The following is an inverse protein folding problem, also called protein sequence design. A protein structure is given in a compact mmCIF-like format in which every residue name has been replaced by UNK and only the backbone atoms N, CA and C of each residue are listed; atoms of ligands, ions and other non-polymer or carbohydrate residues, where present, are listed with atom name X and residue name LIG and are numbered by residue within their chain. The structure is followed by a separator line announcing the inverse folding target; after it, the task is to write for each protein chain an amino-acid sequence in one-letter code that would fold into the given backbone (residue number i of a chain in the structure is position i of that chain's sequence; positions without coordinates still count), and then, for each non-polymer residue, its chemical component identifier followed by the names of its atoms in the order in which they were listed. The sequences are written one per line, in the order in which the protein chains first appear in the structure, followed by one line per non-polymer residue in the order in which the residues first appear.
data_IF_395076467533
#
_entry.id   IF_395076467533
#
_cell.length_a   1.000
_cell.length_b   1.000
_cell.length_c   1.000
_cell.angle_alpha   90.00
_cell.angle_beta   90.00
_cell.angle_gamma   90.00
#
_symmetry.space_group_name_H-M   'P 1'
#
loop_
_entity.id
_entity.type
_entity.pdbx_description
1 polymer ?
#
# COMPACT_ATOMS: atom_id res chain seq x y z
N UNK A 1 -9.76 -11.80 21.17
CA UNK A 1 -9.98 -11.75 19.73
C UNK A 1 -8.65 -11.56 18.86
N UNK A 2 -8.57 -12.49 17.83
CA UNK A 2 -7.57 -12.02 16.36
C UNK A 2 -7.68 -11.14 15.96
N UNK A 3 -7.13 -9.79 15.76
CA UNK A 3 -7.19 -8.94 14.85
C UNK A 3 -7.89 -9.07 13.38
N UNK A 4 -8.85 -8.55 12.55
CA UNK A 4 -8.09 -8.85 11.17
C UNK A 4 -7.45 -7.60 10.38
N UNK A 5 -7.23 -7.93 9.14
CA UNK A 5 -5.92 -6.82 8.90
C UNK A 5 -6.30 -5.43 8.68
N UNK A 6 -7.97 -5.35 8.23
CA UNK A 6 -8.13 -3.79 8.43
C UNK A 6 -8.10 -3.74 9.76
N UNK A 7 -8.85 -4.19 11.54
CA UNK A 7 -8.42 -3.68 12.48
C UNK A 7 -7.09 -3.35 12.74
N UNK A 8 -6.14 -4.45 12.27
CA UNK A 8 -4.65 -4.08 12.56
C UNK A 8 -3.77 -2.73 12.02
N UNK A 9 -4.79 -2.48 11.00
CA UNK A 9 -3.47 -1.27 10.28
C UNK A 9 -4.74 0.24 10.34
N UNK A 10 -5.79 0.19 11.12
CA UNK A 10 -6.29 1.21 11.53
C UNK A 10 -5.72 1.39 13.08
N UNK A 11 -5.40 0.06 13.83
CA UNK A 11 -5.05 0.15 15.26
C UNK A 11 -3.61 1.03 15.17
N UNK A 12 -2.86 0.76 14.14
CA UNK A 12 -1.47 1.50 14.06
C UNK A 12 -1.36 2.52 13.43
N UNK A 13 -2.56 3.27 12.59
CA UNK A 13 -2.79 4.77 11.92
C UNK A 13 -3.72 5.60 13.36
N UNK A 14 -4.71 4.87 14.44
CA UNK A 14 -5.22 5.36 15.33
C UNK A 14 -4.40 5.64 16.32
N UNK A 15 -4.14 4.84 17.29
CA UNK A 15 -3.07 4.14 18.12
C UNK A 15 -2.45 4.13 18.28
N UNK A 16 -1.38 5.74 17.82
CA UNK A 16 -0.01 5.54 18.06
C UNK A 16 0.36 6.76 18.88
N UNK A 17 1.51 6.64 19.69
CA UNK A 17 2.36 7.10 20.55
C UNK A 17 2.60 8.59 19.85
N UNK A 18 2.78 8.27 18.41
CA UNK A 18 3.09 9.89 17.81
C UNK A 18 1.79 10.24 16.82
N UNK A 19 0.78 10.07 16.91
CA UNK A 19 -0.27 10.74 16.77
C UNK A 19 -0.67 10.71 14.71
N UNK A 20 -0.78 12.01 14.69
CA UNK A 20 -1.05 11.95 13.00
C UNK A 20 0.37 11.54 12.56
N UNK A 21 1.62 11.75 12.65
CA UNK A 21 3.06 11.59 12.68
C UNK A 21 2.89 9.91 12.12
N UNK A 22 2.26 9.03 12.63
CA UNK A 22 1.67 7.73 12.28
C UNK A 22 0.86 7.40 11.16
N UNK A 23 0.24 8.40 10.75
CA UNK A 23 -0.76 8.08 9.33
C UNK A 23 -0.08 8.82 8.37
N UNK A 24 0.52 9.86 8.69
CA UNK A 24 1.45 10.18 7.42
C UNK A 24 2.40 9.23 7.05
N UNK A 25 3.03 8.44 8.22
CA UNK A 25 4.39 7.48 7.78
C UNK A 25 3.77 6.41 6.80
N UNK A 26 2.23 6.20 7.35
CA UNK A 26 1.68 4.77 6.94
C UNK A 26 1.27 4.76 5.30
N UNK A 27 0.66 6.30 5.36
CA UNK A 27 0.37 7.14 4.18
C UNK A 27 1.71 7.02 2.75
N UNK A 28 2.96 7.62 3.18
CA UNK A 28 3.85 7.45 2.74
C UNK A 28 4.51 6.25 2.18
N UNK A 29 4.65 5.11 3.19
CA UNK A 29 4.22 3.59 2.99
C UNK A 29 3.76 2.94 2.11
N UNK A 30 2.62 3.30 1.66
CA UNK A 30 1.39 2.86 1.06
C UNK A 30 1.33 3.26 -0.57
N UNK A 31 2.26 4.67 -0.49
CA UNK A 31 2.34 5.50 -1.63
C UNK A 31 3.84 5.08 -2.23
N UNK A 32 4.77 5.11 -1.89
CA UNK A 32 5.76 4.69 -2.51
C UNK A 32 5.85 3.23 -2.77
N UNK A 33 5.48 2.25 -2.24
CA UNK A 33 5.06 0.39 -2.33
C UNK A 33 4.32 0.41 -3.36
N UNK A 34 3.00 1.13 -3.30
CA UNK A 34 2.25 0.90 -4.48
C UNK A 34 2.56 1.46 -6.15
N UNK A 35 3.85 2.61 -5.82
CA UNK A 35 4.04 3.09 -6.87
C UNK A 35 5.35 2.47 -7.44
N UNK A 36 6.06 1.71 -6.74
CA UNK A 36 7.37 0.70 -6.97
C UNK A 36 7.42 -0.54 -7.44
N UNK A 37 5.80 -1.34 -6.98
CA UNK A 37 5.65 -2.82 -7.58
C UNK A 37 4.64 -2.32 -8.87
N UNK A 38 3.92 -1.27 -9.03
CA UNK A 38 3.31 -0.65 -10.23
C UNK A 38 4.30 -0.37 -11.34
N UNK A 39 5.10 0.19 -11.38
CA UNK A 39 6.50 0.38 -12.48
C UNK A 39 7.59 -0.46 -12.34
N UNK A 40 7.11 -1.63 -11.47
CA UNK A 40 8.28 -3.09 -11.69
C UNK A 40 8.47 -3.73 -12.87
N UNK A 41 9.47 -3.99 -13.47
CA UNK A 41 9.38 -5.22 -14.30
C UNK A 41 8.89 -6.19 -14.37
N UNK A 42 8.49 -7.24 -15.29
CA UNK A 42 8.55 -8.64 -14.75
C UNK A 42 9.87 -9.04 -14.35
N UNK A 43 10.28 -9.24 -14.79
CA UNK A 43 12.00 -9.87 -14.26
C UNK A 43 12.07 -9.48 -12.36
N UNK A 44 11.70 -7.88 -11.80
CA UNK A 44 11.72 -7.33 -10.68
C UNK A 44 10.74 -8.66 -10.15
N UNK A 45 9.38 -8.54 -10.26
CA UNK A 45 8.51 -9.39 -9.92
C UNK A 45 8.38 -10.54 -10.02
N UNK A 46 9.55 -11.44 -11.07
CA UNK A 46 9.60 -13.09 -11.01
C UNK A 46 9.58 -13.76 -9.88
N UNK A 47 9.97 -13.08 -8.59
CA UNK A 47 10.79 -13.44 -7.51
C UNK A 47 9.50 -13.99 -6.59
N UNK A 48 8.24 -13.35 -7.27
CA UNK A 48 7.19 -13.46 -6.53
C UNK A 48 6.36 -14.88 -7.18
N UNK A 49 6.96 -15.32 -8.07
CA UNK A 49 5.65 -16.78 -9.10
C UNK A 49 5.92 -17.89 -8.14
N UNK A 50 5.27 -18.95 -8.31
CA UNK A 50 5.06 -19.71 -7.10
C UNK A 50 4.56 -19.05 -5.87
N UNK A 51 4.79 -17.76 -5.34
CA UNK A 51 3.69 -17.25 -4.23
C UNK A 51 2.38 -17.35 -3.94
N UNK A 52 1.81 -17.33 -3.17
CA UNK A 52 0.24 -17.24 -2.95
C UNK A 52 -0.52 -15.70 -3.39
N UNK A 53 0.19 -14.82 -4.64
CA UNK A 53 -0.09 -14.31 -5.16
C UNK A 53 0.41 -13.88 -6.36
N UNK A 54 -0.60 -14.17 -7.66
CA UNK A 54 0.70 -13.80 -9.03
C UNK A 54 1.49 -12.66 -9.11
N UNK A 55 2.43 -12.37 -9.64
CA UNK A 55 2.67 -10.61 -9.87
C UNK A 55 1.73 -10.28 -10.85
N UNK A 56 1.45 -10.41 -11.89
CA UNK A 56 0.49 -9.79 -12.28
C UNK A 56 -0.74 -9.22 -11.47
N UNK A 57 -1.00 -10.31 -10.81
CA UNK A 57 -2.34 -9.60 -9.81
C UNK A 57 -1.96 -8.57 -8.82
N UNK A 58 -0.47 -8.52 -8.05
CA UNK A 58 -0.41 -7.62 -7.46
C UNK A 58 -0.23 -6.51 -7.75
N UNK A 59 0.81 -6.31 -9.32
CA UNK A 59 0.99 -5.66 -9.98
C UNK A 59 -0.29 -4.63 -10.24
N UNK A 60 -1.29 -5.25 -10.51
CA UNK A 60 -2.70 -5.17 -10.47
C UNK A 60 -3.29 -4.13 -9.50
N UNK A 61 -2.97 -4.52 -8.15
CA UNK A 61 -3.17 -4.01 -7.08
C UNK A 61 -2.49 -2.75 -6.98
N UNK A 62 -1.37 -2.97 -7.00
CA UNK A 62 -0.29 -1.83 -6.54
C UNK A 62 -0.72 -0.57 -7.61
N UNK A 63 -0.96 -0.67 -8.89
CA UNK A 63 -1.73 0.23 -9.84
C UNK A 63 -3.00 0.85 -9.36
N UNK A 64 -4.28 0.50 -9.10
CA UNK A 64 -5.04 0.81 -8.39
C UNK A 64 -4.72 1.48 -7.45
N UNK A 65 -4.42 1.43 -6.14
CA UNK A 65 -4.16 1.80 -4.61
C UNK A 65 -3.18 3.20 -5.35
N UNK A 66 -1.94 3.12 -6.44
CA UNK A 66 -1.31 4.41 -6.37
C UNK A 66 -2.01 5.29 -7.32
N UNK A 67 -3.29 5.17 -8.17
CA UNK A 67 -4.37 5.77 -8.88
C UNK A 67 -4.84 6.46 -7.93
N UNK A 68 -5.66 5.27 -6.40
CA UNK A 68 -6.07 6.22 -5.76
C UNK A 68 -5.60 7.33 -4.61
N UNK A 69 -4.31 6.79 -4.37
CA UNK A 69 -3.67 7.54 -3.46
C UNK A 69 -3.64 8.95 -4.35
N UNK A 70 -2.95 8.90 -5.53
CA UNK A 70 -2.91 10.09 -6.22
C UNK A 70 -3.98 10.95 -6.30
N UNK A 71 -5.19 10.67 -6.38
CA UNK A 71 -6.23 11.32 -6.16
C UNK A 71 -6.63 11.85 -4.95
N UNK A 72 -6.13 11.50 -3.93
CA UNK A 72 -6.41 11.94 -2.62
C UNK A 72 -5.35 12.99 -2.07
N UNK A 73 -4.40 13.20 -3.16
CA UNK A 73 -3.26 14.00 -2.94
C UNK A 73 -3.66 15.08 -3.46
N UNK A 74 -4.14 15.14 -4.92
CA UNK A 74 -4.85 16.22 -5.90
C UNK A 74 -5.37 17.22 -4.54
N UNK A 75 -5.14 18.28 -4.47
CA UNK A 75 -5.40 19.25 -3.78
C UNK A 75 -7.49 19.71 -4.35
N UNK A 76 -7.91 19.92 -3.86
CA UNK A 76 -9.62 20.14 -4.53
C UNK A 76 -9.97 21.35 -4.96
N UNK A 77 -10.20 21.16 -6.48
CA UNK A 77 -10.18 22.59 -7.14
C UNK A 77 -10.77 24.00 -6.55
#
# INVERSE_FOLDING_TARGET
MCKTNVERIVDVMEFSAYGALSQVFVVDAVVKHAEAVAKATPDELAAMEGGPVSPAAWQGVAREIAGKMAAYMKPSP
#
